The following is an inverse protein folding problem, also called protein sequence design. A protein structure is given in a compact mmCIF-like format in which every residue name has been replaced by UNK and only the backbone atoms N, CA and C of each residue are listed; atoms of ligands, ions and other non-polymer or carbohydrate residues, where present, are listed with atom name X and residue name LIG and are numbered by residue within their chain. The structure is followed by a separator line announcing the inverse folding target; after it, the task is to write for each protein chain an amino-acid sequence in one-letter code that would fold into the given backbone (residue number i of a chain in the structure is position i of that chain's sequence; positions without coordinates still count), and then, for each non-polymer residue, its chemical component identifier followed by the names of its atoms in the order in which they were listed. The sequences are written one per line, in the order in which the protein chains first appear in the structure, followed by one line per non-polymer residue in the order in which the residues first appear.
data_IF_581633125914
#
_entry.id   IF_581633125914
#
_cell.length_a   1.000
_cell.length_b   1.000
_cell.length_c   1.000
_cell.angle_alpha   90.00
_cell.angle_beta   90.00
_cell.angle_gamma   90.00
#
_symmetry.space_group_name_H-M   'P 1'
#
loop_
_entity.id
_entity.type
_entity.pdbx_description
1 polymer ?
#
# COMPACT_ATOMS: atom_id res chain seq x y z
N UNK A 1 13.68 6.66 -4.15
CA UNK A 1 12.30 7.54 -4.70
C UNK A 1 11.38 6.96 -3.44
N UNK A 2 10.63 7.88 -3.05
CA UNK A 2 9.66 7.96 -2.38
C UNK A 2 8.59 7.33 -2.66
N UNK A 3 7.65 6.06 -1.86
CA UNK A 3 6.54 5.65 -2.25
C UNK A 3 5.62 6.49 -2.39
N UNK A 4 5.19 7.14 -1.11
CA UNK A 4 3.93 7.56 -0.80
C UNK A 4 4.21 8.90 -2.17
N UNK A 5 4.78 9.23 -2.58
CA UNK A 5 4.96 10.25 -3.72
C UNK A 5 4.62 9.79 -4.92
N UNK A 6 5.40 8.47 -4.79
CA UNK A 6 5.05 7.47 -6.20
C UNK A 6 3.69 7.12 -6.92
N UNK A 7 2.92 6.93 -5.32
CA UNK A 7 1.56 6.93 -5.81
C UNK A 7 0.75 7.49 -5.98
N UNK A 8 1.03 9.00 -4.92
CA UNK A 8 0.67 10.38 -5.46
C UNK A 8 0.67 10.94 -7.16
N UNK A 9 1.80 10.88 -7.84
CA UNK A 9 2.15 11.52 -8.45
C UNK A 9 1.37 10.25 -9.79
N UNK A 10 0.97 9.36 -9.31
CA UNK A 10 0.44 8.18 -9.85
C UNK A 10 -1.17 8.30 -10.00
N UNK A 11 -1.61 8.98 -8.98
CA UNK A 11 -2.89 9.26 -8.97
C UNK A 11 -4.08 8.38 -7.91
N UNK A 12 -2.84 7.28 -7.08
CA UNK A 12 -3.85 6.60 -6.06
C UNK A 12 -4.33 7.40 -5.23
N UNK A 13 -5.73 7.56 -4.50
CA UNK A 13 -6.04 7.88 -3.42
C UNK A 13 -6.44 7.34 -2.21
N UNK A 14 -6.48 5.68 -2.30
CA UNK A 14 -6.63 5.32 -1.21
C UNK A 14 -5.95 3.62 -1.57
N UNK A 15 -5.49 3.34 -0.08
CA UNK A 15 -4.27 1.46 0.27
C UNK A 15 -5.89 0.86 0.67
N UNK A 16 -5.68 -0.61 0.26
CA UNK A 16 -6.61 -1.36 0.73
C UNK A 16 -5.56 -2.31 1.10
N UNK A 17 -5.62 -2.96 2.24
CA UNK A 17 -4.89 -4.26 2.65
C UNK A 17 -5.25 -5.09 3.94
N UNK A 18 -5.15 -6.81 3.66
CA UNK A 18 -5.67 -7.18 5.11
C UNK A 18 -4.41 -7.46 6.10
N UNK A 19 -4.54 -6.83 7.20
CA UNK A 19 -4.17 -6.98 8.40
C UNK A 19 -3.51 -8.35 8.93
N UNK A 20 -2.73 -8.55 9.70
CA UNK A 20 -2.40 -9.69 10.28
C UNK A 20 -3.36 -10.71 10.72
N UNK A 21 -4.37 -9.71 11.58
CA UNK A 21 -5.38 -10.04 12.07
C UNK A 21 -6.20 -9.96 11.31
N UNK A 22 -6.44 -10.09 10.05
CA UNK A 22 -7.59 -10.88 9.11
C UNK A 22 -8.12 -9.53 8.67
N UNK A 23 -8.30 -8.40 9.53
CA UNK A 23 -9.15 -7.20 9.13
C UNK A 23 -8.68 -6.28 8.03
N UNK A 24 -9.57 -6.24 6.93
CA UNK A 24 -9.22 -5.18 5.87
C UNK A 24 -9.21 -3.76 6.15
N UNK A 25 -7.73 -3.27 6.51
CA UNK A 25 -7.50 -2.05 6.89
C UNK A 25 -7.76 -1.21 5.28
N UNK A 26 -8.49 -0.16 5.12
CA UNK A 26 -8.50 0.99 3.95
C UNK A 26 -7.45 2.40 4.72
N UNK A 27 -6.26 3.03 4.04
CA UNK A 27 -5.68 3.63 4.34
C UNK A 27 -6.11 4.61 3.13
N UNK A 28 -6.68 6.29 3.12
CA UNK A 28 -6.57 7.35 2.62
C UNK A 28 -4.86 7.58 2.47
N UNK A 29 -4.77 7.36 1.16
CA UNK A 29 -3.35 8.04 0.73
C UNK A 29 -2.82 9.62 1.26
N UNK A 30 -4.08 10.38 0.66
CA UNK A 30 -4.19 12.36 0.98
C UNK A 30 -4.01 12.33 2.24
N UNK A 31 -4.65 11.75 3.32
CA UNK A 31 -4.53 11.46 4.75
C UNK A 31 -3.46 11.64 5.34
N UNK A 32 -2.31 10.87 4.38
CA UNK A 32 -0.78 10.35 4.68
C UNK A 32 -0.31 11.41 4.37
N UNK A 33 0.34 12.48 5.59
CA UNK A 33 1.35 13.08 5.60
C UNK A 33 2.87 12.80 4.53
N UNK A 34 3.63 11.77 5.11
CA UNK A 34 4.81 11.20 4.84
C UNK A 34 5.02 9.59 4.48
N UNK A 35 6.31 8.76 3.78
CA UNK A 35 6.35 7.59 4.09
C UNK A 35 6.62 7.42 5.12
N UNK A 36 7.22 7.82 6.03
CA UNK A 36 7.33 7.42 7.23
C UNK A 36 5.90 6.79 8.02
N UNK A 37 5.26 8.08 8.42
CA UNK A 37 3.70 7.76 8.34
C UNK A 37 3.01 6.37 7.73
N UNK A 38 3.21 6.28 6.29
CA UNK A 38 2.35 5.35 6.06
C UNK A 38 2.87 4.23 6.24
N UNK A 39 4.62 3.71 6.47
CA UNK A 39 5.19 2.58 7.30
C UNK A 39 4.34 2.79 9.02
N UNK A 40 4.51 3.33 9.21
CA UNK A 40 3.47 3.73 11.06
C UNK A 40 2.39 3.13 10.95
N UNK A 41 1.28 3.45 9.98
CA UNK A 41 0.04 3.07 9.89
C UNK A 41 -0.08 1.65 9.69
N UNK A 42 0.71 1.20 8.37
CA UNK A 42 0.94 -0.50 7.84
C UNK A 42 1.42 -1.21 9.24
N UNK A 43 2.45 -0.33 9.66
CA UNK A 43 3.27 -1.00 10.92
C UNK A 43 4.24 -2.39 10.06
N UNK A 44 4.71 -1.68 8.88
CA UNK A 44 5.39 -2.39 7.54
C UNK A 44 6.38 -1.63 6.59
N UNK A 45 7.78 -2.64 6.25
CA UNK A 45 8.13 -2.04 5.26
C UNK A 45 7.29 -2.32 3.50
N UNK A 46 7.28 -1.96 2.64
CA UNK A 46 7.22 -2.00 1.62
C UNK A 46 8.00 -2.24 0.66
N UNK A 47 8.26 -3.22 -0.20
CA UNK A 47 9.60 -4.23 -0.81
C UNK A 47 9.11 -3.74 -2.52
N UNK A 48 8.17 -3.55 -2.66
CA UNK A 48 7.60 -3.98 -4.51
C UNK A 48 6.58 -3.42 -4.71
N UNK A 49 6.10 -2.78 -5.64
CA UNK A 49 5.13 -1.89 -6.44
C UNK A 49 5.20 -3.68 -7.64
N UNK A 50 4.07 -4.28 -7.50
CA UNK A 50 3.85 -5.44 -8.18
C UNK A 50 2.24 -5.64 -9.50
N UNK A 51 2.61 -5.22 -10.28
CA UNK A 51 1.24 -5.19 -11.35
C UNK A 51 1.05 -7.07 -11.93
N UNK A 52 -0.61 -7.32 -11.05
CA UNK A 52 -1.19 -8.15 -11.35
C UNK A 52 -2.07 -8.63 -12.60
N UNK A 53 -1.70 -8.88 -14.26
CA UNK A 53 -2.29 -9.00 -15.33
C UNK A 53 -3.51 -8.40 -15.30
N UNK A 54 -4.09 -9.89 -14.21
CA UNK A 54 -5.42 -10.54 -14.30
C UNK A 54 -6.43 -9.55 -13.28
N UNK A 55 -5.71 -8.77 -12.15
CA UNK A 55 -6.25 -7.74 -11.70
C UNK A 55 -6.76 -6.36 -12.04
N UNK A 56 -5.91 -5.70 -13.26
CA UNK A 56 -5.90 -4.80 -13.98
C UNK A 56 -5.34 -3.40 -12.69
N UNK A 57 -5.35 -3.63 -11.40
CA UNK A 57 -5.22 -2.86 -10.70
C UNK A 57 -3.49 -2.92 -9.95
N UNK A 58 -2.38 -2.17 -9.56
CA UNK A 58 -1.21 -2.50 -9.06
C UNK A 58 -1.72 -2.64 -7.71
N UNK A 59 -0.58 -3.12 -6.96
CA UNK A 59 -0.09 -3.90 -5.61
C UNK A 59 1.38 -3.46 -5.23
N UNK A 60 1.05 -3.52 -3.91
CA UNK A 60 2.10 -3.23 -3.11
C UNK A 60 2.82 -4.09 -2.06
N UNK A 61 3.38 -4.72 -2.48
CA UNK A 61 4.03 -5.83 -1.89
C UNK A 61 5.10 -5.62 -0.41
N UNK A 62 4.67 -5.91 0.83
CA UNK A 62 4.78 -5.93 1.71
C UNK A 62 5.32 -6.46 2.45
N UNK A 63 6.58 -6.80 3.34
CA UNK A 63 7.09 -8.67 3.95
C UNK A 63 6.93 -7.76 5.33
N UNK A 64 6.35 -8.92 5.97
CA UNK A 64 6.34 -8.82 7.55
C UNK A 64 6.79 -10.05 8.12
N UNK A 65 7.76 -10.57 8.85
CA UNK A 65 7.82 -11.40 9.65
C UNK A 65 7.69 -13.15 8.65
N UNK A 66 8.31 -12.79 7.83
CA UNK A 66 7.82 -13.65 6.61
C UNK A 66 7.02 -13.79 5.38
N UNK A 67 5.91 -13.21 5.63
CA UNK A 67 4.79 -13.45 5.23
C UNK A 67 4.54 -11.85 4.13
N UNK A 68 4.28 -11.82 3.20
CA UNK A 68 3.90 -11.31 2.22
C UNK A 68 2.31 -10.49 2.24
N UNK A 69 2.11 -9.38 2.54
CA UNK A 69 0.85 -8.79 2.91
C UNK A 69 0.88 -7.22 1.53
N UNK A 70 0.21 -7.70 0.74
CA UNK A 70 -0.72 -7.15 -0.24
C UNK A 70 -1.70 -5.77 -0.10
N UNK A 71 -0.99 -4.39 -0.63
CA UNK A 71 -1.56 -3.21 -0.59
C UNK A 71 -2.56 -3.16 -2.01
N UNK A 72 -3.58 -3.16 -2.30
CA UNK A 72 -4.19 -2.72 -2.89
C UNK A 72 -4.71 -1.50 -3.52
N UNK A 73 -3.91 -0.93 -4.65
CA UNK A 73 -3.75 0.59 -4.80
C UNK A 73 -5.39 0.77 -5.33
N UNK A 74 -5.81 1.66 -5.07
CA UNK A 74 -7.07 2.88 -5.88
C UNK A 74 -7.24 4.06 -6.18
N UNK A 75 -7.30 4.51 -7.53
CA UNK A 75 -7.79 5.08 -8.35
C UNK A 75 -9.33 5.95 -7.92
N UNK A 76 -9.25 6.83 -7.29
CA UNK A 76 -11.06 7.30 -7.56
C UNK A 76 -11.56 7.75 -8.60
#
# INVERSE_FOLDING_TARGET
MDLLQFMKNEGYTSAKFSSLTGEDVQLVLNDVASTEDLYRLMDVTPTSVTYYPYERVPYIDCVIDQNVMKLRLSKA
#
